data_IF_616385358972
#
_entry.id   IF_616385358972
#
_cell.length_a   1.000
_cell.length_b   1.000
_cell.length_c   1.000
_cell.angle_alpha   90.00
_cell.angle_beta   90.00
_cell.angle_gamma   90.00
#
_symmetry.space_group_name_H-M   'P 1'
#
loop_
_entity.id
_entity.type
_entity.pdbx_description
1 polymer ?
#
# COMPACT_ATOMS: atom_id res chain seq x y z
N UNK A 1 21.15 -3.07 -20.62
CA UNK A 1 21.75 -2.74 -21.50
C UNK A 1 20.92 -1.50 -22.37
N UNK A 2 19.77 -1.00 -22.33
CA UNK A 2 19.17 -0.27 -22.68
C UNK A 2 19.66 0.96 -22.21
N UNK A 3 20.22 1.12 -20.92
CA UNK A 3 20.68 2.58 -20.60
C UNK A 3 22.42 2.62 -20.63
N UNK A 4 23.21 1.79 -21.60
CA UNK A 4 24.45 1.63 -21.88
C UNK A 4 24.77 3.00 -22.75
N UNK A 5 25.91 3.92 -22.06
CA UNK A 5 26.13 4.96 -22.57
C UNK A 5 25.31 6.13 -22.70
N UNK A 6 23.87 6.26 -22.27
CA UNK A 6 23.56 7.38 -21.51
C UNK A 6 23.57 8.03 -20.45
N UNK A 7 23.50 9.65 -20.61
CA UNK A 7 23.85 10.39 -19.07
C UNK A 7 22.68 10.15 -18.37
N UNK A 8 22.39 10.08 -17.19
CA UNK A 8 21.50 9.98 -16.41
C UNK A 8 20.49 10.51 -15.93
N UNK A 9 20.23 11.40 -16.76
CA UNK A 9 18.94 11.90 -17.00
C UNK A 9 18.01 11.35 -18.00
N UNK A 10 18.90 10.80 -18.93
CA UNK A 10 18.27 9.82 -20.58
C UNK A 10 18.18 8.33 -20.10
N UNK A 11 17.97 8.23 -18.49
CA UNK A 11 18.00 6.48 -18.41
C UNK A 11 16.19 6.35 -18.95
N UNK A 12 16.49 5.49 -18.98
CA UNK A 12 14.80 4.24 -18.99
C UNK A 12 14.77 3.67 -17.72
N UNK A 13 14.02 3.37 -17.00
CA UNK A 13 13.34 2.18 -16.21
C UNK A 13 12.24 1.21 -16.33
N UNK A 14 11.82 0.44 -15.88
CA UNK A 14 11.13 -0.51 -16.01
C UNK A 14 9.87 0.02 -15.46
N UNK A 15 10.06 0.69 -14.07
CA UNK A 15 8.99 0.96 -13.37
C UNK A 15 8.95 1.75 -12.05
N UNK A 16 8.58 3.16 -11.79
CA UNK A 16 8.51 3.64 -10.38
C UNK A 16 7.75 2.99 -9.32
N UNK A 17 8.32 2.45 -8.53
CA UNK A 17 7.99 1.48 -7.48
C UNK A 17 7.89 1.61 -6.16
N UNK A 18 8.15 3.20 -5.28
CA UNK A 18 8.17 2.85 -4.07
C UNK A 18 7.34 2.08 -3.36
N UNK A 19 7.67 1.43 -2.41
CA UNK A 19 6.42 1.07 -0.90
C UNK A 19 6.47 -0.67 -1.66
N UNK A 20 6.98 -0.96 -2.19
CA UNK A 20 6.48 -2.17 -3.14
C UNK A 20 7.15 -4.10 -2.01
N UNK A 21 7.70 -3.36 -1.36
CA UNK A 21 8.48 -4.15 -0.63
C UNK A 21 7.03 -5.26 -0.03
N UNK A 22 6.62 -4.93 0.90
CA UNK A 22 5.12 -5.19 1.50
C UNK A 22 4.41 -5.92 0.60
N UNK A 23 4.11 -5.62 -0.59
CA UNK A 23 2.81 -6.10 -1.63
C UNK A 23 3.71 -7.35 -1.69
N UNK A 24 5.28 -7.60 -1.94
CA UNK A 24 5.47 -8.74 -2.40
C UNK A 24 5.99 -10.05 -0.99
N UNK A 25 6.38 -9.03 0.00
CA UNK A 25 6.00 -10.19 1.05
C UNK A 25 4.92 -10.83 1.23
N UNK A 26 4.01 -9.74 1.57
CA UNK A 26 2.09 -10.61 1.38
C UNK A 26 1.96 -11.60 0.39
N UNK A 27 2.80 -11.35 -1.31
CA UNK A 27 2.27 -12.55 -2.08
C UNK A 27 2.93 -13.86 -1.48
N UNK A 28 3.74 -13.82 -0.23
CA UNK A 28 4.81 -14.73 -0.01
C UNK A 28 3.75 -15.38 1.66
N UNK A 29 2.73 -14.81 1.90
CA UNK A 29 2.00 -14.71 2.99
C UNK A 29 2.36 -14.23 4.43
N UNK A 30 3.16 -13.12 4.11
CA UNK A 30 3.74 -12.27 5.67
C UNK A 30 3.36 -11.05 5.39
N UNK A 31 2.66 -10.90 6.52
CA UNK A 31 2.21 -9.32 6.77
C UNK A 31 3.60 -8.21 7.73
N UNK A 32 2.95 -6.83 8.00
CA UNK A 32 4.04 -6.17 8.68
C UNK A 32 3.44 -6.51 9.86
N UNK A 33 2.65 -6.80 10.75
CA UNK A 33 1.88 -7.22 11.63
C UNK A 33 1.51 -9.02 11.29
N UNK A 34 1.54 -9.28 13.08
CA UNK A 34 1.34 -10.10 13.51
C UNK A 34 -0.57 -10.42 13.24
N UNK A 35 -1.34 -11.33 13.47
CA UNK A 35 -2.87 -11.84 13.66
C UNK A 35 -3.34 -10.86 14.36
N UNK A 36 -2.99 -10.24 15.24
CA UNK A 36 -3.40 -9.75 16.71
C UNK A 36 -3.04 -7.94 16.87
N UNK A 37 -1.86 -7.57 16.04
CA UNK A 37 -1.34 -6.84 15.76
C UNK A 37 -0.70 -6.01 16.52
N UNK A 38 -0.39 -7.07 17.12
CA UNK A 38 0.46 -7.00 18.76
C UNK A 38 2.13 -7.05 18.61
N UNK A 39 2.54 -7.06 17.08
CA UNK A 39 3.98 -7.60 17.13
C UNK A 39 3.95 -7.36 15.47
N UNK A 40 5.15 -6.71 15.43
CA UNK A 40 5.80 -6.51 13.94
C UNK A 40 6.31 -8.34 13.13
N UNK A 41 6.52 -8.48 11.86
CA UNK A 41 6.94 -9.58 11.42
C UNK A 41 7.97 -9.01 10.42
N UNK A 42 8.64 -8.18 10.54
CA UNK A 42 10.05 -8.21 9.78
C UNK A 42 11.13 -8.76 9.82
N UNK A 43 11.14 -9.58 10.51
CA UNK A 43 11.98 -10.55 10.62
C UNK A 43 11.54 -11.96 10.39
N UNK A 44 10.71 -12.20 9.54
CA UNK A 44 10.18 -13.38 8.98
C UNK A 44 11.16 -13.34 7.49
N UNK A 45 11.32 -14.81 6.75
CA UNK A 45 12.00 -15.33 5.85
C UNK A 45 11.15 -14.37 4.65
N UNK A 46 9.68 -14.44 4.67
CA UNK A 46 9.18 -13.88 3.59
C UNK A 46 9.57 -12.24 3.59
N UNK A 47 10.05 -11.59 4.26
CA UNK A 47 9.84 -10.07 4.48
C UNK A 47 11.47 -10.21 4.13
N UNK A 48 12.36 -10.62 4.62
CA UNK A 48 13.82 -10.25 4.25
C UNK A 48 13.81 -10.36 2.85
N UNK A 49 13.27 -12.21 2.08
CA UNK A 49 13.31 -12.31 0.56
C UNK A 49 13.09 -10.98 -0.37
N UNK A 50 11.41 -10.34 0.19
CA UNK A 50 10.99 -9.28 -0.05
C UNK A 50 12.03 -7.84 -0.86
N UNK A 51 12.77 -7.82 0.34
CA UNK A 51 13.72 -7.27 0.42
C UNK A 51 14.70 -6.74 -0.32
N UNK A 52 15.12 -8.36 -0.37
CA UNK A 52 16.65 -9.03 -1.60
C UNK A 52 16.09 -8.69 -2.50
N UNK A 53 14.96 -9.04 -2.86
CA UNK A 53 13.94 -8.83 -4.31
C UNK A 53 14.20 -7.12 -5.28
N UNK A 54 13.58 -6.45 -3.97
CA UNK A 54 13.78 -5.21 -4.08
C UNK A 54 15.08 -4.47 -4.24
N UNK A 55 16.25 -4.94 -3.67
CA UNK A 55 17.51 -4.29 -3.78
C UNK A 55 17.88 -4.92 -4.75
N UNK A 56 17.42 -6.00 -5.55
CA UNK A 56 18.56 -6.64 -6.75
C UNK A 56 17.60 -5.41 -7.96
N UNK A 57 16.38 -4.96 -7.81
CA UNK A 57 15.73 -4.52 -8.66
C UNK A 57 16.34 -2.58 -8.86
N UNK A 58 16.32 -2.66 -7.89
CA UNK A 58 17.08 -1.67 -7.87
C UNK A 58 18.25 -0.70 -8.02
N UNK A 59 19.38 -1.34 -7.17
CA UNK A 59 21.09 -1.45 -6.84
C UNK A 59 21.67 -2.52 -8.12
N UNK A 60 20.92 -3.64 -8.42
CA UNK A 60 21.67 -4.59 -9.64
C UNK A 60 21.01 -4.76 -10.84
N UNK A 61 20.01 -4.35 -11.19
CA UNK A 61 19.40 -4.80 -12.35
C UNK A 61 18.94 -3.39 -13.04
N UNK A 62 18.89 -2.62 -12.04
CA UNK A 62 18.77 -0.75 -12.69
C UNK A 62 16.99 -0.87 -12.89
N UNK A 63 16.11 -1.68 -12.45
CA UNK A 63 15.02 -1.91 -13.16
C UNK A 63 13.98 -0.86 -12.24
N UNK A 64 14.72 0.20 -11.48
CA UNK A 64 13.82 0.70 -10.37
C UNK A 64 14.75 1.95 -10.09
N UNK A 65 14.36 3.21 -10.53
CA UNK A 65 15.38 4.32 -9.79
C UNK A 65 15.71 4.27 -8.74
N UNK A 66 17.03 4.53 -8.18
CA UNK A 66 17.34 4.85 -6.40
C UNK A 66 16.82 5.92 -5.87
N UNK A 67 17.38 6.55 -5.37
CA UNK A 67 16.86 7.65 -4.31
C UNK A 67 17.83 8.80 -5.17
N UNK A 68 18.80 8.38 -5.07
CA UNK A 68 19.79 9.39 -6.19
C UNK A 68 19.22 10.30 -7.44
N UNK A 69 18.55 8.89 -8.31
CA UNK A 69 18.06 8.78 -9.04
C UNK A 69 16.80 10.13 -9.43
N UNK A 70 15.66 9.33 -8.77
CA UNK A 70 14.78 10.19 -7.62
C UNK A 70 15.13 11.63 -7.48
N UNK A 71 15.82 11.55 -6.47
CA UNK A 71 16.23 13.36 -6.22
C UNK A 71 16.74 14.20 -7.37
N UNK A 72 17.46 13.45 -8.50
CA UNK A 72 18.38 14.45 -9.44
C UNK A 72 16.85 14.52 -10.49
N UNK A 73 16.08 14.02 -10.43
CA UNK A 73 14.67 14.21 -11.48
C UNK A 73 14.32 15.40 -10.83
N UNK A 74 14.05 15.39 -9.18
CA UNK A 74 13.14 16.55 -8.55
C UNK A 74 13.83 17.99 -8.18
N UNK A 75 15.16 18.14 -9.02
CA UNK A 75 15.86 19.37 -8.26
C UNK A 75 14.56 20.62 -8.49
N UNK A 76 14.16 20.92 -9.28
CA UNK A 76 12.86 21.67 -9.58
C UNK A 76 11.99 21.36 -9.18
N UNK A 77 11.21 20.76 -8.61
CA UNK A 77 10.31 20.68 -8.22
C UNK A 77 9.16 20.70 -6.59
N UNK A 78 8.56 20.72 -6.49
CA UNK A 78 8.43 20.87 -4.53
C UNK A 78 7.26 19.90 -4.08
N UNK A 79 7.01 18.66 -4.93
CA UNK A 79 6.82 17.40 -4.78
C UNK A 79 6.66 15.93 -5.22
N UNK A 80 7.27 14.73 -4.66
CA UNK A 80 7.56 13.76 -5.32
C UNK A 80 6.54 13.56 -6.32
N UNK A 81 5.51 13.41 -6.32
CA UNK A 81 4.35 13.10 -7.49
C UNK A 81 5.13 13.92 -8.27
N UNK A 82 5.31 15.04 -8.38
CA UNK A 82 5.56 16.45 -9.42
C UNK A 82 6.47 15.65 -10.53
N UNK A 83 7.27 14.74 -10.24
CA UNK A 83 8.49 13.89 -11.11
C UNK A 83 8.14 12.63 -11.48
N UNK A 84 7.09 11.95 -11.21
CA UNK A 84 6.80 10.30 -11.81
C UNK A 84 6.27 10.65 -12.87
N UNK A 85 5.19 11.55 -12.92
CA UNK A 85 3.79 11.64 -14.00
C UNK A 85 4.55 12.04 -15.12
N UNK A 86 5.61 13.27 -15.33
CA UNK A 86 5.94 13.50 -16.47
C UNK A 86 7.26 12.95 -16.64
N UNK A 87 7.71 11.77 -16.22
CA UNK A 87 8.48 11.03 -16.68
C UNK A 87 7.76 9.36 -17.21
N UNK A 88 6.92 9.52 -16.81
CA UNK A 88 5.79 8.40 -17.40
C UNK A 88 5.39 8.80 -18.52
N UNK A 89 5.04 9.82 -19.15
CA UNK A 89 4.17 10.90 -20.20
C UNK A 89 5.59 11.16 -21.22
N UNK A 90 6.86 11.17 -20.35
CA UNK A 90 7.89 11.15 -21.46
C UNK A 90 8.62 9.85 -21.53
N UNK A 91 7.94 8.76 -21.31
CA UNK A 91 8.07 7.49 -21.78
C UNK A 91 9.36 6.80 -21.29
N UNK A 92 9.58 7.30 -20.44
CA UNK A 92 11.03 6.94 -19.44
C UNK A 92 11.22 6.26 -18.06
N UNK A 93 9.31 6.20 -17.95
CA UNK A 93 9.01 4.77 -17.13
C UNK A 93 7.92 4.50 -18.15
N UNK A 94 8.11 2.68 -17.62
CA UNK A 94 6.79 1.76 -18.16
C UNK A 94 6.03 1.39 -17.78
N UNK A 95 6.13 1.62 -16.20
CA UNK A 95 5.40 1.63 -15.08
C UNK A 95 4.84 2.33 -14.12
N UNK A 96 4.28 2.67 -13.38
CA UNK A 96 4.42 3.63 -12.23
C UNK A 96 3.34 2.71 -11.06
N UNK A 97 3.95 2.75 -9.78
CA UNK A 97 2.81 1.88 -8.69
C UNK A 97 2.09 3.29 -7.81
N UNK A 98 1.33 3.58 -7.94
CA UNK A 98 0.60 4.74 -7.39
C UNK A 98 -0.74 5.19 -7.09
N UNK A 99 -1.74 5.21 -6.64
CA UNK A 99 -3.03 5.69 -5.96
C UNK A 99 -3.69 6.76 -7.83
N UNK A 100 -5.15 5.89 -6.98
CA UNK A 100 -5.76 6.23 -8.74
C UNK A 100 -5.81 7.91 -8.95
N UNK A 101 -5.68 8.70 -7.77
CA UNK A 101 -5.76 10.32 -8.22
C UNK A 101 -4.84 10.91 -9.09
N UNK A 102 -3.54 10.07 -9.40
CA UNK A 102 -2.68 10.20 -10.84
C UNK A 102 -3.67 10.54 -11.85
N UNK A 103 -4.50 9.37 -11.80
CA UNK A 103 -5.07 10.11 -13.13
C UNK A 103 -6.06 11.19 -13.71
N UNK A 104 -6.12 12.23 -12.43
CA UNK A 104 -6.14 13.59 -12.60
C UNK A 104 -4.98 14.31 -12.98
N UNK A 105 -4.10 14.09 -13.01
CA UNK A 105 -2.49 14.52 -12.94
C UNK A 105 -2.23 14.42 -14.54
N UNK A 106 -2.58 12.85 -14.93
CA UNK A 106 -2.16 12.46 -16.05
C UNK A 106 -3.17 13.07 -17.68
N UNK A 107 -4.63 13.44 -16.84
CA UNK A 107 -5.17 14.18 -18.03
C UNK A 107 -5.09 15.10 -18.11
N UNK A 108 -4.07 16.07 -16.72
CA UNK A 108 -3.58 17.29 -17.59
C UNK A 108 -2.52 17.54 -18.51
N UNK A 109 -2.24 16.44 -18.61
CA UNK A 109 -0.88 16.28 -19.77
C UNK A 109 -1.13 16.04 -20.97
N UNK A 110 -2.90 15.68 -21.69
CA UNK A 110 -2.72 15.19 -22.47
C UNK A 110 -2.11 14.07 -23.16
N UNK A 111 -1.93 12.91 -22.69
CA UNK A 111 -1.34 11.78 -23.06
C UNK A 111 -1.92 10.91 -24.34
N UNK A 112 -1.11 12.00 -25.32
CA UNK A 112 -1.54 11.19 -26.62
C UNK A 112 -0.53 10.10 -27.09
N UNK A 113 -0.35 9.05 -27.77
CA UNK A 113 -1.37 8.19 -27.95
C UNK A 113 -1.22 6.80 -26.62
N UNK A 114 -0.87 7.01 -26.08
CA UNK A 114 -0.81 5.86 -24.86
C UNK A 114 -1.82 5.70 -24.03
N UNK A 115 -1.71 4.52 -24.27
CA UNK A 115 -2.86 3.29 -23.79
C UNK A 115 -2.98 2.60 -22.17
N UNK A 116 -3.55 3.58 -21.44
CA UNK A 116 -2.91 3.21 -19.58
C UNK A 116 -4.08 1.95 -19.69
N UNK A 117 -3.14 1.27 -18.36
CA UNK A 117 -3.88 -0.31 -18.05
C UNK A 117 -3.68 -0.58 -16.38
N UNK A 118 -4.61 -0.87 -15.68
CA UNK A 118 -4.29 -1.12 -14.47
C UNK A 118 -3.48 -2.55 -14.45
N UNK A 119 -2.84 -2.92 -13.55
CA UNK A 119 -1.95 -4.47 -13.65
C UNK A 119 -1.55 -4.79 -11.76
N UNK A 120 -1.65 -5.39 -11.47
CA UNK A 120 -1.46 -6.04 -10.13
C UNK A 120 0.12 -5.88 -9.82
N UNK A 121 0.43 -5.69 -8.69
CA UNK A 121 1.37 -6.11 -8.29
C UNK A 121 2.83 -7.40 -8.80
N UNK A 122 3.91 -7.95 -8.79
CA UNK A 122 4.66 -8.45 -9.07
C UNK A 122 4.03 -9.78 -7.97
N UNK A 123 3.61 -10.88 -8.16
CA UNK A 123 3.36 -11.53 -7.02
C UNK A 123 3.64 -13.04 -6.90
N UNK A 124 3.84 -13.99 -5.76
CA UNK A 124 4.06 -15.56 -5.90
C UNK A 124 2.73 -16.04 -5.73
N UNK A 125 2.37 -16.60 -4.46
CA UNK A 125 1.42 -17.35 -4.21
C UNK A 125 -0.04 -16.83 -4.13
N UNK A 126 0.36 -15.54 -3.52
CA UNK A 126 -1.26 -14.87 -3.11
C UNK A 126 -1.56 -13.39 -3.69
N UNK A 127 -2.63 -13.53 -4.38
CA UNK A 127 -2.59 -12.44 -4.68
C UNK A 127 -3.22 -11.44 -3.70
N UNK A 128 -2.24 -9.69 -4.16
CA UNK A 128 -2.70 -8.88 -2.99
C UNK A 128 -2.50 -7.52 -3.73
N UNK A 129 -3.38 -6.48 -3.15
CA UNK A 129 -3.50 -4.94 -3.42
C UNK A 129 -3.56 -4.51 -2.40
N UNK A 130 -2.63 -3.32 -2.09
CA UNK A 130 -2.51 -2.45 -1.25
C UNK A 130 -4.02 -1.77 -1.04
N UNK A 131 -4.76 -1.39 -0.38
CA UNK A 131 -5.78 -0.38 -0.11
C UNK A 131 -6.08 0.69 0.66
N UNK A 132 -5.89 1.91 0.37
CA UNK A 132 -5.79 2.92 0.64
C UNK A 132 -7.26 3.64 1.29
N UNK A 133 -7.93 3.78 2.23
CA UNK A 133 -9.00 4.14 2.28
C UNK A 133 -8.91 5.98 2.94
N UNK A 134 -9.52 7.00 2.23
CA UNK A 134 -9.87 8.14 2.66
C UNK A 134 -10.69 8.43 3.84
N UNK A 135 -10.62 8.34 5.24
CA UNK A 135 -11.40 8.42 6.54
C UNK A 135 -12.13 9.75 6.76
N UNK A 136 -12.91 10.03 6.62
CA UNK A 136 -13.37 11.06 7.25
C UNK A 136 -14.71 10.95 8.53
N UNK A 137 -14.25 11.40 10.04
CA UNK A 137 -14.58 11.39 10.65
C UNK A 137 -15.10 13.14 11.79
N UNK A 138 -16.11 12.96 12.38
CA UNK A 138 -16.51 14.58 13.06
C UNK A 138 -15.36 14.13 14.43
N UNK A 139 -14.78 15.42 14.83
CA UNK A 139 -13.91 15.37 15.78
C UNK A 139 -14.81 15.16 16.91
N UNK A 140 -14.41 15.02 18.16
CA UNK A 140 -14.83 14.55 19.19
C UNK A 140 -15.56 16.17 20.13
N UNK A 141 -14.39 17.10 20.09
CA UNK A 141 -14.52 18.54 20.57
C UNK A 141 -15.02 19.07 19.85
N UNK A 142 -15.51 19.29 18.46
CA UNK A 142 -16.43 20.43 17.77
C UNK A 142 -17.73 20.79 18.31
N UNK A 143 -17.41 21.96 18.16
CA UNK A 143 -19.12 23.05 18.55
C UNK A 143 -20.05 22.91 17.00
N UNK A 144 -19.46 22.16 16.36
CA UNK A 144 -20.50 22.39 14.61
C UNK A 144 -20.61 20.96 14.37
N UNK A 145 -20.89 19.88 15.37
CA UNK A 145 -21.28 18.63 15.15
C UNK A 145 -22.25 18.49 13.58
N UNK A 146 -23.40 19.04 14.09
CA UNK A 146 -24.71 19.43 13.10
C UNK A 146 -24.50 19.53 11.88
N UNK A 147 -23.41 20.67 11.24
CA UNK A 147 -23.38 21.21 10.18
C UNK A 147 -22.29 19.80 9.52
N UNK A 148 -21.31 19.34 10.41
CA UNK A 148 -20.31 18.22 9.86
C UNK A 148 -20.98 17.15 9.58
N UNK A 149 -22.13 16.76 10.52
CA UNK A 149 -22.96 15.40 9.74
C UNK A 149 -23.68 15.78 8.43
N UNK A 150 -24.09 17.32 8.18
CA UNK A 150 -24.68 17.96 7.00
C UNK A 150 -23.63 17.69 5.94
N UNK A 151 -22.29 18.02 6.29
CA UNK A 151 -21.18 17.77 5.38
C UNK A 151 -20.75 15.63 4.68
N UNK A 152 -20.85 15.20 6.20
CA UNK A 152 -20.78 14.24 5.86
C UNK A 152 -21.72 13.27 4.64
N UNK A 153 -23.23 13.67 5.24
CA UNK A 153 -24.14 12.97 4.13
C UNK A 153 -23.87 13.63 2.95
N UNK A 154 -23.54 14.97 2.74
CA UNK A 154 -23.00 15.26 1.09
C UNK A 154 -22.13 14.16 0.49
N UNK A 155 -20.84 14.18 1.51
CA UNK A 155 -19.85 13.23 0.71
C UNK A 155 -20.40 11.75 0.56
N UNK A 156 -21.57 11.56 1.19
CA UNK A 156 -22.36 9.76 0.68
C UNK A 156 -22.99 10.35 -0.70
N UNK A 157 -23.12 11.31 -0.64
CA UNK A 157 -24.68 11.81 -1.83
C UNK A 157 -24.37 11.41 -3.37
N UNK A 158 -25.29 11.00 -4.20
CA UNK A 158 -24.98 11.45 -5.40
C UNK A 158 -24.30 12.20 -5.87
N UNK A 159 -24.46 13.47 -5.81
CA UNK A 159 -23.90 14.57 -6.66
C UNK A 159 -22.05 14.09 -6.23
N UNK A 160 -21.74 14.02 -5.05
CA UNK A 160 -20.53 14.05 -4.98
C UNK A 160 -19.68 12.62 -5.56
N UNK A 161 -20.33 11.51 -5.67
CA UNK A 161 -20.20 10.09 -6.19
C UNK A 161 -19.92 9.90 -7.84
N UNK A 162 -20.48 11.17 -8.35
CA UNK A 162 -20.61 11.30 -9.74
C UNK A 162 -19.69 12.45 -9.85
N UNK A 163 -19.01 13.06 -9.12
CA UNK A 163 -17.72 14.39 -8.86
C UNK A 163 -16.41 13.31 -9.03
N UNK A 164 -16.69 12.49 -8.33
CA UNK A 164 -15.62 11.26 -8.05
C UNK A 164 -15.30 10.71 -9.07
N UNK A 165 -15.94 9.95 -9.88
CA UNK A 165 -16.12 9.24 -10.80
C UNK A 165 -15.55 10.72 -11.87
N UNK A 166 -16.04 11.55 -12.44
CA UNK A 166 -15.50 12.43 -13.56
C UNK A 166 -14.34 12.51 -13.38
N UNK A 167 -13.82 12.90 -12.43
CA UNK A 167 -12.58 13.32 -11.67
C UNK A 167 -11.13 12.39 -11.84
N UNK A 168 -11.50 10.87 -11.25
CA UNK A 168 -10.96 9.84 -11.59
C UNK A 168 -10.27 9.92 -10.10
N UNK A 169 -10.42 10.98 -9.26
CA UNK A 169 -9.68 10.83 -8.03
C UNK A 169 -9.53 9.96 -7.04
N UNK A 170 -10.54 9.68 -6.96
CA UNK A 170 -10.92 8.07 -5.88
C UNK A 170 -11.52 6.90 -6.05
N UNK A 171 -12.01 5.84 -5.96
CA UNK A 171 -13.22 5.07 -5.72
C UNK A 171 -14.65 5.61 -5.57
N UNK A 172 -15.35 5.48 -6.40
CA UNK A 172 -17.18 5.86 -5.13
C UNK A 172 -17.12 4.98 -3.72
N UNK A 173 -17.29 5.86 -2.52
CA UNK A 173 -17.64 5.06 -1.47
C UNK A 173 -18.41 3.56 -1.82
N UNK A 174 -19.95 4.14 -2.31
CA UNK A 174 -20.66 3.25 -2.93
C UNK A 174 -20.11 2.55 -4.41
N UNK A 175 -19.68 1.58 -4.25
CA UNK A 175 -19.68 0.67 -5.42
C UNK A 175 -20.61 0.54 -6.92
N UNK A 176 -22.12 1.10 -6.38
CA UNK A 176 -22.63 0.74 -7.07
C UNK A 176 -22.92 1.69 -8.18
N UNK A 177 -22.31 3.11 -7.68
CA UNK A 177 -22.10 4.20 -8.55
C UNK A 177 -21.35 4.15 -9.71
N UNK A 178 -19.76 3.18 -9.59
CA UNK A 178 -19.28 2.69 -10.27
C UNK A 178 -19.45 1.66 -11.76
N UNK A 179 -20.34 0.38 -11.14
CA UNK A 179 -20.18 -1.30 -11.45
C UNK A 179 -20.89 -1.19 -12.79
N UNK A 180 -22.27 -0.08 -13.06
CA UNK A 180 -23.16 0.18 -14.21
C UNK A 180 -23.05 1.55 -14.84
N UNK A 181 -22.06 2.19 -14.72
CA UNK A 181 -22.04 3.83 -14.98
C UNK A 181 -20.86 3.54 -16.20
N UNK A 182 -21.59 3.28 -17.14
CA UNK A 182 -20.56 3.99 -18.54
C UNK A 182 -19.11 4.70 -18.46
N UNK A 183 -20.00 6.08 -17.81
CA UNK A 183 -18.74 7.20 -17.70
C UNK A 183 -17.67 6.56 -16.99
N UNK A 184 -17.80 5.65 -15.89
CA UNK A 184 -16.57 5.35 -14.96
C UNK A 184 -15.77 3.85 -15.65
N UNK A 185 -16.52 3.29 -16.34
CA UNK A 185 -15.75 2.39 -17.65
C UNK A 185 -15.13 2.88 -18.40
N UNK A 186 -15.61 3.91 -19.43
CA UNK A 186 -14.57 4.80 -20.23
C UNK A 186 -15.33 6.30 -20.20
N UNK A 187 -14.63 7.11 -19.80
CA UNK A 187 -14.85 8.32 -19.50
C UNK A 187 -14.93 8.98 -20.86
N UNK A 188 -15.59 9.73 -21.57
CA UNK A 188 -15.90 10.62 -22.59
C UNK A 188 -14.35 11.50 -22.53
N UNK A 189 -13.91 11.81 -23.45
CA UNK A 189 -12.23 12.28 -23.82
C UNK A 189 -11.33 11.99 -23.26
N UNK A 190 -11.25 10.54 -22.70
CA UNK A 190 -10.22 9.79 -22.58
C UNK A 190 -9.95 8.71 -22.63
N UNK A 191 -10.24 8.26 -23.67
CA UNK A 191 -10.47 7.07 -24.13
C UNK A 191 -8.92 5.98 -24.21
N UNK A 192 -8.40 6.72 -24.13
CA UNK A 192 -6.56 5.81 -24.08
C UNK A 192 -6.61 5.87 -22.41
N UNK A 193 -7.07 5.80 -21.42
CA UNK A 193 -7.74 5.10 -20.20
C UNK A 193 -8.06 3.59 -20.58
N UNK A 194 -8.52 3.20 -21.30
CA UNK A 194 -9.00 1.79 -21.97
C UNK A 194 -9.33 1.07 -20.84
N UNK A 195 -8.91 0.04 -20.42
CA UNK A 195 -9.50 -0.93 -19.41
C UNK A 195 -8.70 -1.04 -17.97
N UNK A 196 -8.58 0.39 -17.51
CA UNK A 196 -8.17 0.97 -16.59
C UNK A 196 -9.01 0.55 -14.96
N UNK A 197 -10.27 1.77 -15.17
CA UNK A 197 -10.97 1.58 -14.47
C UNK A 197 -11.64 0.43 -14.30
N UNK A 198 -12.11 -0.24 -15.12
CA UNK A 198 -12.57 -1.61 -15.11
C UNK A 198 -11.86 -2.46 -14.16
N UNK A 199 -10.46 -2.43 -14.35
CA UNK A 199 -9.72 -3.81 -14.02
C UNK A 199 -9.24 -3.19 -12.20
N UNK A 200 -8.88 -1.94 -11.93
CA UNK A 200 -9.33 -1.27 -10.77
C UNK A 200 -10.68 -1.55 -10.11
N UNK A 201 -11.38 -1.17 -10.60
CA UNK A 201 -12.82 -1.74 -9.47
C UNK A 201 -12.61 -3.54 -9.59
N UNK A 202 -12.21 -4.47 -10.09
CA UNK A 202 -12.46 -5.54 -10.35
C UNK A 202 -11.45 -6.13 -9.23
N UNK A 203 -10.28 -5.12 -9.17
CA UNK A 203 -9.06 -6.01 -8.36
C UNK A 203 -8.93 -4.89 -6.89
N UNK A 204 -10.12 -3.69 -6.73
CA UNK A 204 -10.33 -3.45 -5.30
C UNK A 204 -11.48 -4.18 -4.97
N UNK A 205 -12.13 -5.05 -5.75
CA UNK A 205 -13.27 -5.93 -4.90
C UNK A 205 -12.68 -7.15 -4.91
N UNK A 206 -11.86 -8.31 -5.69
CA UNK A 206 -11.35 -9.08 -5.40
C UNK A 206 -9.54 -9.11 -4.40
N UNK A 207 -9.11 -8.78 -4.81
CA UNK A 207 -8.11 -9.29 -3.88
C UNK A 207 -7.04 -7.88 -3.40
N UNK A 208 -7.84 -6.53 -3.31
CA UNK A 208 -6.90 -5.48 -2.52
C UNK A 208 -7.46 -5.44 -1.07
N UNK A 209 -6.60 -5.52 -0.26
CA UNK A 209 -6.95 -5.35 1.56
C UNK A 209 -6.11 -4.19 1.88
N UNK A 210 -6.85 -3.50 3.14
CA UNK A 210 -6.39 -2.69 4.33
C UNK A 210 -4.85 -2.62 4.27
N UNK A 211 -4.40 -1.55 4.76
CA UNK A 211 -3.04 -2.09 5.34
C UNK A 211 -3.15 -2.00 6.76
N UNK A 212 -2.38 -3.00 7.47
CA UNK A 212 -2.42 -3.39 8.70
C UNK A 212 -2.20 -2.65 9.56
N UNK A 213 -3.37 -1.67 10.36
CA UNK A 213 -2.40 -0.79 11.00
C UNK A 213 -2.54 -1.39 12.04
N UNK A 214 -1.64 -0.96 13.02
CA UNK A 214 -1.88 -1.86 14.66
C UNK A 214 -2.44 -0.47 15.24
N UNK A 215 -3.25 -0.90 16.14
CA UNK A 215 -3.27 0.34 16.91
C UNK A 215 -2.76 0.56 18.30
N UNK A 216 -1.57 -0.02 18.72
CA UNK A 216 -0.51 0.49 19.00
C UNK A 216 0.69 0.85 18.36
N UNK A 217 0.55 1.31 17.22
CA UNK A 217 1.85 1.61 17.00
C UNK A 217 1.44 2.90 15.82
N UNK A 218 1.28 4.13 16.77
CA UNK A 218 0.50 5.44 16.25
C UNK A 218 1.47 6.21 15.10
N UNK A 219 2.79 5.90 15.00
CA UNK A 219 3.79 6.25 13.93
C UNK A 219 3.53 6.02 12.51
N UNK A 220 3.74 7.29 12.27
CA UNK A 220 3.43 6.99 10.44
C UNK A 220 4.92 7.04 9.97
N UNK A 221 6.35 6.43 10.64
CA UNK A 221 7.02 6.25 10.20
C UNK A 221 7.05 4.91 8.98
N UNK A 222 7.94 5.01 7.96
CA UNK A 222 8.58 3.99 6.74
C UNK A 222 9.46 3.04 7.50
N UNK A 223 9.32 2.39 8.24
CA UNK A 223 10.56 1.76 8.64
C UNK A 223 10.96 0.32 7.80
N UNK A 224 9.83 0.32 7.33
CA UNK A 224 10.64 -0.64 5.69
C UNK A 224 11.27 -0.10 4.49
N UNK A 225 11.26 0.85 4.56
CA UNK A 225 11.83 2.21 3.72
C UNK A 225 13.07 2.42 4.18
N UNK A 226 13.34 2.54 5.61
CA UNK A 226 14.16 2.94 6.49
C UNK A 226 15.50 1.77 6.21
N UNK A 227 15.17 0.64 6.47
CA UNK A 227 15.66 -0.85 6.51
C UNK A 227 16.34 -1.10 5.07
N UNK A 228 15.55 -0.60 3.97
CA UNK A 228 15.99 -0.50 2.44
C UNK A 228 17.33 0.42 2.15
N UNK A 229 17.36 1.75 2.97
CA UNK A 229 17.88 2.45 2.87
C UNK A 229 19.06 2.21 3.59
N UNK A 230 19.29 1.56 4.43
CA UNK A 230 20.32 0.88 5.04
C UNK A 230 21.17 -0.01 4.37
N UNK A 231 20.74 -1.06 3.50
CA UNK A 231 20.92 -2.08 2.82
C UNK A 231 21.54 -1.32 1.76
N UNK A 232 20.55 -0.25 0.79
CA UNK A 232 21.38 0.40 -0.02
C UNK A 232 22.55 0.85 -0.09
N UNK A 233 22.70 1.89 1.34
CA UNK A 233 24.06 2.50 2.11
C UNK A 233 25.22 1.87 2.37
N UNK A 234 24.84 0.08 1.89
CA UNK A 234 26.11 -0.90 2.73
C UNK A 234 26.21 -0.57 4.49
N UNK A 235 25.30 0.07 5.13
CA UNK A 235 25.68 -0.18 6.68
C UNK A 235 24.46 -1.33 7.16
N UNK A 236 24.37 -2.11 6.46
CA UNK A 236 23.62 -3.62 7.30
C UNK A 236 23.23 -4.10 5.98
N UNK A 237 22.83 -5.71 6.55
CA UNK A 237 22.52 -6.55 5.65
C UNK A 237 20.98 -6.31 5.65
N UNK A 238 20.64 -7.05 4.66
CA UNK A 238 18.70 -7.29 4.68
C UNK A 238 18.11 -7.84 6.18
N UNK A 239 18.97 -8.42 6.59
CA UNK A 239 18.36 -9.60 8.22
C UNK A 239 18.54 -8.43 9.29
N UNK A 240 20.11 -7.62 9.07
CA UNK A 240 20.33 -6.72 10.38
C UNK A 240 19.09 -5.64 10.00
N UNK A 241 18.88 -5.20 8.92
CA UNK A 241 18.20 -3.93 9.10
C UNK A 241 16.77 -4.29 9.10
N UNK A 242 16.11 -5.18 8.44
CA UNK A 242 14.80 -5.69 8.85
C UNK A 242 14.32 -5.93 10.59
N UNK A 243 15.74 -6.56 11.23
CA UNK A 243 15.70 -7.07 12.35
C UNK A 243 15.60 -5.53 13.40
N UNK A 244 16.57 -4.67 12.93
CA UNK A 244 16.41 -3.13 13.46
C UNK A 244 15.50 -2.20 13.55
N UNK A 245 14.35 -2.58 12.81
CA UNK A 245 13.01 -2.26 12.23
C UNK A 245 12.61 -2.70 12.58
N UNK A 246 12.44 -4.15 13.16
CA UNK A 246 11.53 -4.88 13.78
C UNK A 246 11.37 -4.27 15.56
N UNK A 247 12.63 -3.95 15.94
CA UNK A 247 13.14 -3.83 17.15
C UNK A 247 12.60 -2.24 17.62
N UNK A 248 12.92 -1.24 16.66
CA UNK A 248 12.08 -0.10 16.53
C UNK A 248 10.78 0.16 16.60
N UNK A 249 9.92 -0.43 16.07
CA UNK A 249 8.30 -0.78 15.92
C UNK A 249 7.83 -1.51 17.55
N UNK A 250 8.91 -2.76 17.74
CA UNK A 250 8.10 -2.65 19.08
C UNK A 250 8.48 -1.88 20.42
N UNK A 251 9.53 -1.39 19.85
CA UNK A 251 10.09 -0.33 21.05
C UNK A 251 8.84 1.14 21.38
N UNK A 252 8.42 1.18 19.95
CA UNK A 252 7.64 2.19 19.64
C UNK A 252 6.01 1.96 20.52
N UNK A 253 5.94 0.39 20.35
CA UNK A 253 4.97 -0.68 20.35
C UNK A 253 4.69 -0.17 22.29
N UNK A 254 5.67 -1.03 22.92
CA UNK A 254 5.63 -0.35 24.14
C UNK A 254 5.54 0.72 25.23
N UNK A 255 6.26 1.91 24.13
CA UNK A 255 6.08 3.19 25.08
C UNK A 255 4.59 3.19 24.54
N UNK A 256 4.21 3.35 23.54
CA UNK A 256 2.52 3.66 23.38
C UNK A 256 1.56 3.01 24.35
N UNK A 257 1.84 2.01 24.76
CA UNK A 257 0.70 0.62 25.56
C UNK A 257 1.43 1.09 27.17
N UNK A 258 2.63 1.70 27.21
CA UNK A 258 2.61 2.46 28.63
C UNK A 258 2.20 4.05 29.07
N UNK A 259 2.52 4.51 27.89
CA UNK A 259 1.74 5.78 27.81
C UNK A 259 0.25 5.95 28.04
N UNK A 260 -0.32 4.97 27.38
CA UNK A 260 -1.87 4.97 27.24
C UNK A 260 -2.79 4.06 27.91
N UNK A 261 -3.25 4.28 29.27
CA UNK A 261 -3.97 3.37 30.38
C UNK A 261 -4.64 2.12 29.41
N UNK A 262 -5.78 3.24 28.65
CA UNK A 262 -6.63 1.99 27.83
C UNK A 262 -6.18 1.10 26.81
N UNK A 263 -5.00 1.26 26.79
CA UNK A 263 -4.40 0.29 25.54
C UNK A 263 -3.97 -0.74 26.24
N UNK A 264 -3.41 -1.02 27.74
CA UNK A 264 -2.68 -1.58 28.30
C UNK A 264 -3.49 -2.81 28.65
N UNK A 265 -4.56 -2.84 28.97
CA UNK A 265 -5.21 -4.21 29.28
C UNK A 265 -5.60 -4.56 27.71
N UNK A 266 -6.21 -4.23 26.71
CA UNK A 266 -6.19 -4.65 25.13
C UNK A 266 -5.37 -5.59 24.92
N UNK A 267 -4.09 -4.02 24.84
CA UNK A 267 -2.80 -5.28 24.30
C UNK A 267 -2.20 -6.64 25.15
N UNK A 268 -2.67 -6.71 26.51
CA UNK A 268 -2.07 -8.09 26.97
C UNK A 268 -3.44 -8.55 26.44
N UNK A 269 -4.38 -8.80 26.30
CA UNK A 269 -5.57 -9.78 26.22
C UNK A 269 -5.05 -10.45 24.64
N UNK A 270 -4.76 -9.23 23.69
CA UNK A 270 -4.02 -9.39 22.05
C UNK A 270 -3.53 -10.27 21.85
N UNK A 271 -2.28 -10.33 23.12
CA UNK A 271 -1.05 -10.89 23.04
C UNK A 271 -1.09 -12.25 23.52
N UNK A 272 -2.45 -12.35 24.94
CA UNK A 272 -2.36 -13.91 25.44
C UNK A 272 -3.26 -14.61 24.07
N UNK A 273 -4.11 -13.76 23.36
CA UNK A 273 -4.77 -14.25 21.84
C UNK A 273 -3.83 -14.64 21.31
N UNK A 274 -2.67 -14.28 20.49
CA UNK A 274 -1.52 -14.70 20.02
C UNK A 274 -1.04 -15.45 19.82
N UNK A 275 -0.35 -15.73 21.37
CA UNK A 275 0.11 -17.34 21.98
C UNK A 275 -1.10 -18.40 21.81
N UNK A 276 -1.90 -18.04 21.83
CA UNK A 276 -3.21 -19.26 21.32
C UNK A 276 -3.34 -19.38 19.94
N UNK A 277 -3.00 -18.61 19.31
CA UNK A 277 -3.15 -18.74 17.50
C UNK A 277 -1.51 -19.27 17.44
N UNK A 278 -0.69 -18.59 18.06
CA UNK A 278 0.53 -19.52 17.74
C UNK A 278 0.08 -20.93 17.99
N UNK A 279 0.30 -21.70 19.14
CA UNK A 279 -0.17 -22.62 19.78
C UNK A 279 -0.89 -23.50 18.52
N UNK A 280 -2.46 -22.74 18.09
CA UNK A 280 -2.99 -23.55 17.14
C UNK A 280 -2.09 -23.94 15.76
N UNK A 281 -1.24 -23.20 15.56
CA UNK A 281 -0.26 -22.99 14.27
C UNK A 281 0.81 -24.16 14.35
N UNK A 282 1.53 -24.34 15.48
CA UNK A 282 2.17 -25.41 16.01
C UNK A 282 1.48 -26.65 15.74
N UNK A 283 0.31 -26.99 16.74
CA UNK A 283 -0.32 -27.72 16.27
C UNK A 283 -0.92 -28.29 15.20
N UNK A 284 -1.15 -27.62 14.00
CA UNK A 284 -1.92 -27.74 13.17
C UNK A 284 -3.16 -27.88 13.00
N UNK A 285 -4.04 -27.16 13.66
CA UNK A 285 -5.36 -26.99 13.89
C UNK A 285 -5.85 -25.61 13.35
N UNK A 286 -7.13 -25.68 12.76
CA UNK A 286 -7.83 -24.57 12.27
C UNK A 286 -7.65 -23.75 13.37
N UNK A 287 -7.35 -22.19 12.94
CA UNK A 287 -7.78 -21.50 13.72
C UNK A 287 -9.31 -20.46 14.00
N UNK A 288 -9.58 -20.06 15.08
CA UNK A 288 -11.09 -19.43 14.78
C UNK A 288 -10.70 -17.90 14.26
N UNK A 289 -11.60 -17.80 12.74
CA UNK A 289 -11.74 -16.69 12.72
C UNK A 289 -11.62 -15.46 13.00
N UNK A 290 -12.99 -15.33 14.13
CA UNK A 290 -12.82 -14.16 15.18
C UNK A 290 -11.46 -13.76 16.04
N UNK A 291 -10.45 -14.62 16.12
CA UNK A 291 -9.31 -14.25 17.00
C UNK A 291 -8.29 -13.53 15.61
N UNK A 292 -8.71 -13.45 14.87
CA UNK A 292 -7.72 -12.76 13.63
C UNK A 292 -8.08 -11.17 13.59
N UNK A 293 -7.82 -10.30 13.69
CA UNK A 293 -7.29 -8.83 13.94
C UNK A 293 -7.35 -8.44 12.76
N UNK A 294 -6.26 -8.58 12.25
CA UNK A 294 -4.97 -8.33 11.33
C UNK A 294 -5.88 -8.75 9.51
N UNK A 295 -6.31 -8.09 8.93
CA UNK A 295 -7.39 -8.76 7.36
C UNK A 295 -6.54 -9.00 6.80
N UNK A 296 -5.28 -8.69 6.25
CA UNK A 296 -4.32 -9.80 5.41
C UNK A 296 -4.47 -11.30 6.07
N UNK A 297 -4.41 -10.98 7.63
CA UNK A 297 -3.96 -13.02 8.01
C UNK A 297 -5.29 -13.57 7.80
N UNK A 298 -6.60 -13.17 7.84
CA UNK A 298 -7.70 -13.63 7.98
C UNK A 298 -8.44 -14.05 6.35
N UNK A 299 -7.98 -13.41 5.37
CA UNK A 299 -8.15 -13.09 4.01
C UNK A 299 -6.99 -14.48 3.46
N UNK A 300 -5.68 -14.56 3.88
CA UNK A 300 -4.40 -15.71 3.77
C UNK A 300 -5.25 -16.96 4.09
N UNK A 301 -5.25 -16.82 5.46
CA UNK A 301 -5.72 -18.19 6.44
C UNK A 301 -6.91 -18.84 5.70
N UNK A 302 -7.56 -17.67 5.30
CA UNK A 302 -8.84 -18.42 4.28
C UNK A 302 -8.91 -18.99 3.27
N UNK A 303 -8.17 -18.64 2.38
CA UNK A 303 -7.84 -19.29 1.04
C UNK A 303 -6.75 -20.14 1.31
N UNK A 304 -6.15 -20.08 2.35
CA UNK A 304 -5.52 -21.50 2.72
C UNK A 304 -6.27 -22.81 3.42
N UNK A 305 -7.52 -22.79 3.52
CA UNK A 305 -8.28 -23.29 4.36
C UNK A 305 -7.98 -24.00 5.72
N UNK A 306 -6.97 -22.42 6.82
CA UNK A 306 -6.26 -22.65 8.19
C UNK A 306 -7.39 -22.30 8.66
N UNK A 307 -8.36 -21.65 8.72
CA UNK A 307 -9.41 -21.17 9.33
C UNK A 307 -10.79 -21.75 9.71
N UNK A 308 -11.46 -22.16 11.29
CA UNK A 308 -12.35 -22.42 11.18
C UNK A 308 -13.51 -21.52 11.57
N UNK A 309 -14.62 -21.17 10.48
CA UNK A 309 -15.47 -20.19 10.36
C UNK A 309 -16.68 -20.05 12.02
#
# INVERSE_FOLDING_TARGET
>A
RANAGKRRQEAFFAAAMPNVILPIARSMGCDMFNETLTAPCLTDPAFVKALKIYHRWVDELHLIPNAAEVASESADKSSVNSTTIPQLVAGRYAMISTGRYVNMDLRRFKIEPVHLSFSQYPEYDFKNLVFISRNTAIYRGSKHKEYAKIFLLFLASREYNELLIRSSDGLPPNPKWAENNPEYHNPPGYEYEGNLHTNELKWARTIALPESLSPYYPLAEDKILYAYERVAGGLSTPEEALKLANEGIMHSIRDTVKSVASLSERYREDCELQKKIDQYKAEGRKIPAGWIKNPFHLRYYREKNMLEE
#
